data_IF_113738666612
#
_entry.id   IF_113738666612
#
_cell.length_a   1.000
_cell.length_b   1.000
_cell.length_c   1.000
_cell.angle_alpha   90.00
_cell.angle_beta   90.00
_cell.angle_gamma   90.00
#
_symmetry.space_group_name_H-M   'P 1'
#
loop_
_entity.id
_entity.type
_entity.pdbx_description
1 polymer ?
#
# COMPACT_ATOMS: atom_id res chain seq x y z
N UNK A 1 11.10 27.68 39.46
CA UNK A 1 11.49 28.34 38.06
C UNK A 1 12.64 27.52 37.72
N UNK A 2 12.63 26.72 36.69
CA UNK A 2 13.18 25.91 36.11
C UNK A 2 12.44 25.52 34.60
N UNK A 3 12.58 26.59 33.47
CA UNK A 3 12.18 26.60 32.11
C UNK A 3 12.82 25.02 31.59
N UNK A 4 12.34 23.97 31.02
CA UNK A 4 12.30 23.42 30.61
C UNK A 4 12.02 23.14 29.08
N UNK A 5 13.59 23.52 28.27
CA UNK A 5 12.95 24.05 26.66
C UNK A 5 12.42 23.00 26.46
N UNK A 6 11.84 23.48 25.47
CA UNK A 6 10.82 22.67 24.44
C UNK A 6 11.98 21.78 23.03
N UNK A 7 12.36 20.77 23.24
CA UNK A 7 12.79 20.14 22.24
C UNK A 7 12.82 20.45 20.86
N UNK A 8 13.56 20.60 20.48
CA UNK A 8 14.31 20.62 18.55
C UNK A 8 13.38 19.37 18.39
N UNK A 9 12.39 19.14 17.61
CA UNK A 9 12.24 18.16 16.36
C UNK A 9 13.40 17.35 15.98
N UNK A 10 13.67 16.49 16.54
CA UNK A 10 14.94 15.78 16.25
C UNK A 10 14.69 14.18 15.49
N UNK A 11 14.20 14.65 13.90
CA UNK A 11 14.06 12.94 13.40
C UNK A 11 15.65 12.48 13.21
N UNK A 12 15.61 11.45 13.60
CA UNK A 12 16.80 10.37 14.23
C UNK A 12 17.74 10.58 12.83
N UNK A 13 18.09 10.74 12.10
CA UNK A 13 18.33 11.03 10.96
C UNK A 13 19.51 9.83 10.70
N UNK A 14 19.11 8.32 10.36
CA UNK A 14 20.63 7.46 10.54
C UNK A 14 21.28 7.70 9.16
N UNK A 15 22.61 7.30 9.47
CA UNK A 15 23.55 7.21 8.39
C UNK A 15 22.97 5.66 7.66
N UNK A 16 22.49 5.84 6.49
CA UNK A 16 22.24 5.18 5.37
C UNK A 16 23.40 4.54 5.25
N UNK A 17 24.11 3.33 5.42
CA UNK A 17 24.86 2.55 4.35
C UNK A 17 24.35 2.44 3.39
N UNK A 18 25.44 2.99 2.37
CA UNK A 18 25.55 2.88 1.15
C UNK A 18 24.62 1.31 -0.07
N UNK A 19 23.03 1.91 0.41
CA UNK A 19 22.23 0.87 -0.31
C UNK A 19 22.72 0.88 -2.13
N UNK A 20 23.22 -0.39 -2.63
CA UNK A 20 23.30 -0.50 -3.81
C UNK A 20 22.57 -1.25 -3.79
N UNK A 21 21.69 -0.92 -5.38
CA UNK A 21 20.82 -1.51 -5.84
C UNK A 21 21.70 -2.43 -7.29
N UNK A 22 21.75 -3.88 -7.20
CA UNK A 22 22.03 -4.15 -8.80
C UNK A 22 20.99 -4.69 -9.41
N UNK A 23 21.01 -3.24 -10.37
CA UNK A 23 20.29 -4.11 -11.26
C UNK A 23 21.00 -5.56 -12.23
N UNK A 24 20.89 -6.27 -12.02
CA UNK A 24 21.35 -7.35 -12.68
C UNK A 24 20.68 -7.22 -14.24
N UNK A 25 21.14 -6.41 -15.07
CA UNK A 25 21.51 -6.10 -16.38
C UNK A 25 19.97 -7.09 -17.38
N UNK A 26 18.98 -6.91 -17.01
CA UNK A 26 17.80 -7.48 -17.41
C UNK A 26 17.75 -6.65 -19.13
N UNK A 27 18.62 -6.98 -19.95
CA UNK A 27 18.55 -6.53 -21.31
C UNK A 27 19.43 -7.71 -22.11
N UNK A 28 18.88 -8.77 -21.79
CA UNK A 28 19.05 -9.75 -23.01
C UNK A 28 17.58 -10.40 -24.01
N UNK A 29 17.17 -9.72 -24.53
CA UNK A 29 16.68 -10.17 -25.62
C UNK A 29 15.82 -8.97 -26.13
N UNK A 30 16.74 -7.97 -27.23
CA UNK A 30 15.96 -6.95 -28.28
C UNK A 30 16.76 -7.39 -29.48
N UNK A 31 16.72 -8.63 -29.53
CA UNK A 31 16.82 -9.37 -31.45
C UNK A 31 16.16 -8.12 -32.37
N UNK A 32 16.66 -7.12 -32.56
CA UNK A 32 16.85 -6.67 -34.05
C UNK A 32 17.06 -7.15 -35.10
N UNK A 33 16.08 -7.84 -36.08
CA UNK A 33 16.31 -8.20 -37.27
C UNK A 33 16.65 -7.79 -38.64
N UNK A 34 18.19 -7.47 -38.92
CA UNK A 34 18.57 -7.60 -39.87
C UNK A 34 18.95 -9.07 -40.58
N UNK A 35 18.17 -9.13 -41.59
CA UNK A 35 18.52 -9.97 -42.49
C UNK A 35 19.95 -9.50 -42.74
N UNK A 36 20.88 -10.70 -42.44
CA UNK A 36 21.98 -10.87 -43.91
C UNK A 36 21.88 -12.08 -44.45
N UNK A 37 21.81 -12.45 -45.64
CA UNK A 37 22.66 -13.34 -46.46
C UNK A 37 23.75 -13.93 -46.39
N UNK A 38 23.96 -15.02 -45.75
CA UNK A 38 25.63 -15.38 -46.08
C UNK A 38 26.43 -14.52 -45.85
N UNK A 39 27.61 -14.18 -44.94
CA UNK A 39 28.94 -14.16 -44.36
C UNK A 39 29.43 -15.65 -43.13
N UNK A 40 30.22 -16.53 -43.66
CA UNK A 40 31.15 -17.01 -42.67
C UNK A 40 31.18 -16.77 -41.34
N UNK A 41 31.14 -17.99 -40.26
CA UNK A 41 31.80 -17.99 -39.48
C UNK A 41 32.68 -16.93 -38.11
N UNK A 42 31.98 -16.22 -37.64
CA UNK A 42 32.52 -15.33 -36.76
C UNK A 42 31.44 -15.65 -35.30
N UNK A 43 31.55 -15.59 -34.43
CA UNK A 43 31.01 -15.76 -32.59
C UNK A 43 30.64 -14.25 -32.60
N UNK A 44 29.50 -13.77 -33.14
CA UNK A 44 29.00 -12.24 -32.99
C UNK A 44 28.08 -12.76 -32.02
N UNK A 45 29.01 -12.90 -30.88
CA UNK A 45 27.92 -11.71 -29.42
C UNK A 45 27.99 -10.65 -29.53
N UNK A 46 27.07 -10.34 -30.14
CA UNK A 46 26.42 -8.86 -30.22
C UNK A 46 26.76 -8.25 -28.73
N UNK A 47 27.66 -8.04 -27.98
CA UNK A 47 27.71 -7.07 -26.62
C UNK A 47 27.45 -5.77 -27.72
N UNK A 48 26.12 -4.98 -27.48
CA UNK A 48 25.52 -4.37 -27.17
C UNK A 48 26.91 -3.18 -26.96
N UNK A 49 27.73 -2.30 -27.11
CA UNK A 49 28.36 -1.59 -26.69
C UNK A 49 28.06 -0.35 -25.93
N UNK A 50 27.17 -0.61 -24.82
CA UNK A 50 26.57 0.43 -24.02
C UNK A 50 27.11 1.26 -23.99
N UNK A 51 26.99 3.09 -24.25
CA UNK A 51 28.66 4.18 -24.57
C UNK A 51 27.90 4.93 -22.73
N UNK A 52 26.78 4.58 -22.57
CA UNK A 52 26.93 4.95 -21.20
C UNK A 52 24.90 4.49 -20.60
N UNK A 53 25.19 4.57 -19.24
CA UNK A 53 23.53 4.94 -18.98
C UNK A 53 23.61 6.06 -17.96
N UNK A 54 22.36 6.73 -18.02
CA UNK A 54 22.06 7.93 -17.55
C UNK A 54 20.40 7.96 -16.53
N UNK A 55 20.46 8.46 -15.53
CA UNK A 55 19.08 8.75 -14.80
C UNK A 55 18.39 9.77 -15.73
N UNK A 56 17.23 9.88 -16.05
CA UNK A 56 16.41 11.05 -16.25
C UNK A 56 15.56 11.76 -15.42
N UNK A 57 15.44 12.81 -15.44
CA UNK A 57 14.48 14.03 -14.16
C UNK A 57 15.12 14.12 -12.69
N UNK A 58 14.35 14.69 -12.13
CA UNK A 58 14.87 15.02 -10.88
C UNK A 58 15.18 14.51 -9.81
N UNK A 59 15.35 13.43 -10.37
CA UNK A 59 15.80 12.66 -8.80
C UNK A 59 17.24 12.41 -8.61
N UNK A 60 18.28 13.21 -9.44
CA UNK A 60 19.71 13.50 -8.88
C UNK A 60 20.25 13.81 -7.82
N UNK A 61 19.25 14.40 -6.97
CA UNK A 61 20.01 14.53 -5.57
C UNK A 61 19.56 13.20 -4.76
N UNK A 62 18.92 12.59 -4.95
CA UNK A 62 18.66 11.19 -4.05
C UNK A 62 19.47 10.02 -4.80
N UNK A 63 19.35 10.02 -6.05
CA UNK A 63 20.02 8.30 -6.81
C UNK A 63 21.13 9.07 -8.08
N UNK A 64 21.98 8.25 -8.16
CA UNK A 64 22.63 8.50 -9.02
C UNK A 64 23.34 7.32 -9.64
N UNK A 65 23.52 6.85 -11.16
CA UNK A 65 23.40 6.19 -12.32
C UNK A 65 25.04 5.83 -12.70
N UNK A 66 25.87 4.96 -12.18
CA UNK A 66 27.38 4.71 -12.56
C UNK A 66 26.80 4.37 -13.95
N UNK A 67 27.93 5.05 -14.93
CA UNK A 67 27.75 5.15 -16.57
C UNK A 67 28.18 4.06 -17.51
N UNK A 68 28.80 3.04 -16.58
CA UNK A 68 29.53 1.84 -17.60
C UNK A 68 28.69 0.83 -16.85
N UNK A 69 28.40 0.87 -15.38
CA UNK A 69 28.04 -0.70 -15.07
C UNK A 69 25.98 -0.88 -14.84
N UNK A 70 25.46 0.81 -14.90
CA UNK A 70 24.49 0.75 -14.50
C UNK A 70 23.40 0.33 -13.20
N UNK A 71 24.89 0.32 -12.48
CA UNK A 71 24.45 0.08 -10.80
C UNK A 71 24.30 1.81 -10.00
N UNK A 72 22.76 1.77 -9.64
CA UNK A 72 22.08 2.33 -9.09
C UNK A 72 22.87 2.25 -7.80
N UNK A 73 23.51 3.85 -6.94
CA UNK A 73 22.97 4.63 -5.87
C UNK A 73 22.29 5.52 -4.98
N UNK A 74 22.56 5.37 -3.98
CA UNK A 74 21.81 6.77 -3.34
C UNK A 74 23.03 7.36 -3.26
N UNK A 75 22.48 9.10 -3.59
CA UNK A 75 23.23 9.90 -3.40
C UNK A 75 22.65 10.84 -2.49
N UNK A 76 22.17 10.82 -1.74
CA UNK A 76 21.20 11.19 -0.35
C UNK A 76 20.61 10.93 0.37
N UNK A 77 20.33 11.17 1.70
CA UNK A 77 19.42 10.52 2.47
C UNK A 77 18.23 10.33 2.11
N UNK A 78 17.42 9.11 2.32
CA UNK A 78 16.30 8.58 1.96
C UNK A 78 15.47 8.93 3.49
N UNK A 79 13.67 9.42 3.33
CA UNK A 79 13.57 9.65 4.39
C UNK A 79 12.06 9.04 4.13
N UNK A 80 11.74 7.71 4.20
CA UNK A 80 10.31 7.38 4.01
C UNK A 80 9.10 8.08 4.60
N UNK A 81 9.14 8.55 5.26
CA UNK A 81 8.12 9.78 5.99
C UNK A 81 8.04 10.77 5.02
N UNK A 82 8.99 11.14 4.24
CA UNK A 82 9.34 12.04 3.05
C UNK A 82 8.59 11.58 2.19
N UNK A 83 9.19 10.92 1.81
CA UNK A 83 8.75 9.98 0.16
C UNK A 83 9.13 8.39 0.06
N UNK A 84 8.29 7.42 0.49
CA UNK A 84 8.05 6.41 -0.02
C UNK A 84 8.48 5.19 -0.92
N UNK A 85 8.56 6.00 -2.16
CA UNK A 85 8.75 5.28 -3.58
C UNK A 85 9.23 6.21 -4.28
N UNK A 86 10.03 5.68 -5.87
CA UNK A 86 11.02 6.93 -6.30
C UNK A 86 10.45 6.04 -8.03
N UNK A 87 9.96 6.59 -8.96
CA UNK A 87 10.39 6.12 -10.12
C UNK A 87 11.31 6.31 -11.03
N UNK A 88 12.57 5.99 -11.38
CA UNK A 88 13.36 6.61 -11.87
C UNK A 88 13.58 6.05 -13.56
N UNK A 89 13.72 6.60 -14.70
CA UNK A 89 13.46 6.56 -15.78
C UNK A 89 15.46 6.46 -16.10
N UNK A 90 16.06 5.24 -16.43
CA UNK A 90 17.37 5.26 -17.23
C UNK A 90 17.17 5.30 -18.21
N UNK A 91 17.76 5.90 -19.05
CA UNK A 91 18.46 5.52 -20.57
C UNK A 91 19.57 5.07 -20.57
N UNK A 92 19.73 4.18 -21.56
CA UNK A 92 21.08 3.81 -22.14
C UNK A 92 21.33 4.40 -23.49
N UNK A 93 22.39 4.48 -23.86
CA UNK A 93 22.77 4.92 -25.16
C UNK A 93 23.68 3.60 -25.92
N UNK A 94 23.89 3.84 -27.01
CA UNK A 94 24.73 2.56 -27.27
C UNK A 94 25.99 3.81 -27.75
N UNK A 95 27.34 3.46 -28.71
CA UNK A 95 27.97 3.91 -29.38
C UNK A 95 27.41 4.59 -30.81
N UNK A 96 26.44 4.23 -31.08
CA UNK A 96 25.94 4.55 -32.31
C UNK A 96 24.96 5.74 -32.07
N UNK A 97 24.59 6.13 -30.53
CA UNK A 97 24.22 7.58 -30.34
C UNK A 97 21.90 6.94 -30.21
N UNK A 98 21.93 5.87 -30.57
CA UNK A 98 20.81 4.81 -30.23
C UNK A 98 20.43 5.62 -28.97
N UNK A 99 19.39 5.28 -28.59
CA UNK A 99 18.95 5.45 -26.62
C UNK A 99 17.98 4.56 -26.61
N UNK A 100 17.17 3.30 -25.30
CA UNK A 100 16.37 3.67 -24.87
C UNK A 100 16.54 3.70 -23.71
N UNK A 101 14.83 3.51 -23.19
CA UNK A 101 14.78 4.01 -21.85
C UNK A 101 13.71 2.87 -20.87
N UNK A 102 14.03 3.19 -20.03
CA UNK A 102 13.13 1.89 -18.94
C UNK A 102 12.95 2.44 -17.93
N UNK A 103 11.75 1.78 -17.04
CA UNK A 103 11.23 2.96 -15.62
C UNK A 103 11.97 2.12 -14.50
N UNK A 104 12.12 1.99 -13.61
CA UNK A 104 13.02 1.75 -12.29
C UNK A 104 11.88 2.16 -10.86
N UNK A 105 11.52 1.06 -10.23
CA UNK A 105 10.40 1.71 -8.93
C UNK A 105 11.70 1.32 -8.13
N UNK A 106 11.89 2.29 -7.29
CA UNK A 106 12.59 2.00 -5.99
C UNK A 106 11.15 2.13 -4.81
N UNK A 107 11.34 1.05 -4.04
CA UNK A 107 10.16 0.98 -2.66
C UNK A 107 11.50 1.65 -1.98
N UNK A 108 11.27 2.28 -0.61
CA UNK A 108 11.90 2.80 0.37
C UNK A 108 11.24 1.97 1.42
N UNK A 109 12.04 1.38 2.48
CA UNK A 109 11.32 -0.03 3.74
C UNK A 109 11.34 1.20 4.64
N UNK A 110 10.46 0.78 5.61
CA UNK A 110 10.49 1.61 7.00
C UNK A 110 11.44 0.98 7.98
N UNK A 111 11.90 2.04 8.78
CA UNK A 111 12.20 1.78 9.75
C UNK A 111 11.87 2.39 11.25
N UNK A 112 11.89 2.10 12.66
CA UNK A 112 11.24 2.17 13.56
C UNK A 112 12.71 4.00 14.00
N UNK A 113 12.28 5.14 13.35
CA UNK A 113 13.05 6.35 13.71
C UNK A 113 12.16 7.60 13.73
N UNK A 114 10.93 7.05 13.93
CA UNK A 114 9.61 7.83 15.19
C UNK A 114 9.24 7.27 15.88
N UNK A 115 8.71 8.65 17.13
CA UNK A 115 8.69 7.96 18.43
C UNK A 115 6.97 8.12 18.28
N UNK A 116 6.19 6.94 18.83
CA UNK A 116 4.80 7.55 19.12
C UNK A 116 4.74 8.50 19.76
N UNK A 117 3.67 9.93 19.70
CA UNK A 117 2.62 10.79 20.31
C UNK A 117 1.40 11.11 20.46
N UNK A 118 1.32 10.80 22.02
CA UNK A 118 0.13 11.57 22.44
C UNK A 118 -0.38 12.98 21.66
N UNK A 119 -1.90 12.91 21.52
CA UNK A 119 -2.14 13.87 20.63
C UNK A 119 -3.22 15.15 21.52
N UNK A 120 -3.12 14.62 22.95
CA UNK A 120 -3.52 15.27 24.05
C UNK A 120 -2.51 15.05 25.23
N UNK A 121 -2.14 16.14 25.88
CA UNK A 121 -0.98 16.87 26.98
C UNK A 121 -1.57 16.17 28.14
N UNK A 122 -2.58 16.63 28.25
CA UNK A 122 -3.02 15.61 29.64
C UNK A 122 -4.97 16.02 29.44
N UNK A 123 -5.49 14.88 30.28
CA UNK A 123 -7.15 14.38 30.40
C UNK A 123 -7.13 15.09 31.42
N UNK A 124 -8.50 15.39 31.75
CA UNK A 124 -9.09 15.79 32.44
C UNK A 124 -10.96 15.05 32.92
N UNK A 125 -10.94 13.83 33.59
CA UNK A 125 -12.05 13.07 34.10
C UNK A 125 -12.69 13.18 35.25
N UNK A 126 -14.41 13.37 35.34
CA UNK A 126 -14.96 13.11 36.53
C UNK A 126 -15.67 11.79 36.64
N UNK A 127 -15.23 11.35 37.45
CA UNK A 127 -15.91 9.70 37.58
C UNK A 127 -16.74 9.39 39.03
N UNK A 128 -17.90 8.85 38.83
CA UNK A 128 -18.77 8.91 40.21
C UNK A 128 -18.17 8.08 41.08
N UNK A 129 -17.69 8.32 42.31
CA UNK A 129 -17.59 7.44 43.45
C UNK A 129 -17.81 6.08 43.73
N UNK A 130 -19.27 5.30 43.22
CA UNK A 130 -19.81 4.47 43.03
C UNK A 130 -19.54 3.52 41.62
N UNK A 131 -18.42 4.06 41.00
CA UNK A 131 -17.92 3.44 39.66
C UNK A 131 -18.04 2.07 39.70
N UNK A 132 -18.41 1.26 38.47
CA UNK A 132 -18.34 -0.02 38.48
C UNK A 132 -16.95 -0.65 37.67
N UNK A 133 -16.65 -1.77 37.68
CA UNK A 133 -15.22 -2.36 37.11
C UNK A 133 -15.85 -2.19 35.60
N UNK A 134 -14.60 -2.10 34.82
CA UNK A 134 -14.88 -1.60 33.26
C UNK A 134 -15.71 -0.06 32.94
N UNK A 135 -16.28 0.65 33.71
CA UNK A 135 -16.75 2.21 33.21
C UNK A 135 -15.27 3.11 33.04
N UNK A 136 -15.36 3.29 31.57
CA UNK A 136 -14.92 4.42 31.19
C UNK A 136 -14.50 5.10 31.67
N UNK A 137 -13.07 5.65 31.99
CA UNK A 137 -12.66 6.98 32.27
C UNK A 137 -12.15 7.43 31.16
N UNK A 138 -11.02 7.38 30.23
CA UNK A 138 -10.79 7.99 28.96
C UNK A 138 -9.91 6.99 27.59
N UNK A 139 -10.07 7.51 26.84
CA UNK A 139 -9.03 7.11 25.81
C UNK A 139 -8.01 7.95 25.49
N UNK A 140 -6.63 6.90 25.58
CA UNK A 140 -6.08 7.85 25.63
C UNK A 140 -4.91 7.21 23.83
N UNK A 141 -4.57 8.09 22.96
CA UNK A 141 -4.44 7.82 21.75
C UNK A 141 -3.15 8.38 21.87
N UNK A 142 -2.14 7.93 20.52
CA UNK A 142 -0.73 8.40 19.78
C UNK A 142 -0.67 8.07 18.68
N UNK A 143 -0.65 8.87 18.12
CA UNK A 143 0.07 8.62 16.59
C UNK A 143 1.60 8.35 16.22
N UNK A 144 1.84 7.25 15.77
CA UNK A 144 3.21 7.15 15.42
C UNK A 144 2.91 7.39 13.66
N UNK A 145 4.38 7.53 13.35
CA UNK A 145 4.44 8.17 12.22
C UNK A 145 5.34 7.00 11.01
N UNK A 146 5.60 5.99 11.47
CA UNK A 146 6.30 4.83 11.09
C UNK A 146 5.55 3.92 10.35
N UNK A 147 5.85 2.75 9.65
CA UNK A 147 4.45 1.97 8.65
C UNK A 147 4.43 0.07 9.80
N UNK A 148 3.53 -0.18 9.11
CA UNK A 148 3.61 -1.60 9.61
C UNK A 148 3.68 -2.11 11.42
N UNK A 149 4.83 -2.95 11.87
CA UNK A 149 4.54 -3.33 13.40
C UNK A 149 5.49 -2.14 13.88
N UNK A 150 6.48 -1.18 13.10
CA UNK A 150 7.27 0.13 14.09
C UNK A 150 6.09 1.07 14.55
N UNK A 151 4.90 1.28 13.47
CA UNK A 151 3.71 1.77 14.03
C UNK A 151 2.67 1.64 15.01
N UNK A 152 3.07 0.31 15.55
CA UNK A 152 1.96 -0.05 16.40
C UNK A 152 2.38 0.15 18.10
N UNK A 153 1.09 0.86 17.96
CA UNK A 153 1.11 1.89 19.60
C UNK A 153 0.84 0.82 20.92
N UNK A 154 1.52 0.45 21.69
CA UNK A 154 1.32 -0.25 23.40
C UNK A 154 1.09 0.45 24.50
N UNK A 155 -0.04 0.74 24.82
CA UNK A 155 -0.08 1.97 26.24
C UNK A 155 0.05 0.93 27.27
N UNK A 156 0.40 1.95 28.11
CA UNK A 156 0.37 1.08 29.29
C UNK A 156 0.57 2.03 30.77
N UNK A 157 0.18 1.64 32.09
CA UNK A 157 -0.09 3.15 32.72
C UNK A 157 1.41 2.97 33.59
N UNK A 158 1.73 3.78 33.61
CA UNK A 158 3.72 4.14 34.13
C UNK A 158 3.59 4.13 35.41
N UNK A 159 2.69 5.82 35.79
CA UNK A 159 2.37 5.10 37.34
C UNK A 159 1.18 6.09 38.04
N UNK A 160 0.59 5.57 38.90
CA UNK A 160 -0.16 5.81 39.47
C UNK A 160 -1.45 5.12 40.06
N UNK A 161 -2.37 4.45 40.67
CA UNK A 161 -2.65 3.62 41.51
C UNK A 161 -3.51 3.00 40.51
N UNK A 162 -2.25 1.69 39.88
CA UNK A 162 -2.95 0.59 38.90
C UNK A 162 -4.05 -0.65 39.75
N UNK A 163 -4.41 -0.60 41.23
CA UNK A 163 -5.43 -1.40 41.51
C UNK A 163 -6.71 -0.13 41.38
N UNK A 164 -6.59 0.58 41.28
CA UNK A 164 -8.17 1.57 40.88
C UNK A 164 -8.11 1.13 39.07
N UNK A 165 -6.99 1.37 38.74
CA UNK A 165 -7.32 1.71 37.09
C UNK A 165 -6.82 0.74 35.74
N UNK A 166 -7.23 0.55 35.21
CA UNK A 166 -6.74 -0.54 34.04
C UNK A 166 -6.49 0.32 32.70
N UNK A 167 -5.82 -0.15 31.74
CA UNK A 167 -5.57 0.29 30.32
C UNK A 167 -5.84 -0.70 29.19
N UNK A 168 -6.50 -0.53 28.52
CA UNK A 168 -6.20 -1.44 27.65
C UNK A 168 -4.95 -1.28 26.28
N UNK A 169 -3.58 -2.37 26.45
CA UNK A 169 -2.88 -2.44 25.83
C UNK A 169 -2.71 -1.79 24.22
N UNK A 170 -3.72 -2.26 23.57
CA UNK A 170 -3.80 -1.94 21.97
C UNK A 170 -4.79 -0.63 21.63
N UNK A 171 -5.85 -0.72 22.56
CA UNK A 171 -6.65 0.46 22.24
C UNK A 171 -6.42 2.10 22.91
N UNK A 172 -5.50 1.84 24.01
CA UNK A 172 -5.30 2.96 24.82
C UNK A 172 -6.58 3.75 25.84
N UNK A 173 -7.21 2.51 25.92
CA UNK A 173 -8.93 2.46 27.14
C UNK A 173 -8.33 2.18 28.48
N UNK A 174 -8.85 3.33 28.80
CA UNK A 174 -8.37 3.79 30.32
C UNK A 174 -9.69 3.49 31.12
N UNK A 175 -9.72 2.04 31.89
CA UNK A 175 -11.20 1.66 32.38
C UNK A 175 -10.94 1.89 33.99
N UNK A 176 -12.17 1.42 34.84
CA UNK A 176 -11.94 1.55 36.46
C UNK A 176 -11.82 0.13 36.53
N UNK A 177 -11.10 -0.11 37.29
CA UNK A 177 -10.42 -1.69 37.84
C UNK A 177 -11.09 -2.90 38.39
N UNK A 178 -11.73 -2.02 39.10
CA UNK A 178 -13.07 -2.82 40.70
C UNK A 178 -14.40 -1.58 40.97
N UNK A 179 -14.86 -2.34 41.66
CA UNK A 179 -16.33 -1.67 41.94
C UNK A 179 -15.73 -1.02 43.07
N UNK A 180 -15.55 0.33 42.83
CA UNK A 180 -15.78 1.27 44.17
C UNK A 180 -16.60 1.78 45.04
N UNK A 181 -16.30 1.82 46.23
CA UNK A 181 -17.42 2.31 47.05
C UNK A 181 -16.65 3.44 48.05
N UNK A 182 -17.60 4.82 47.36
CA UNK A 182 -17.48 6.05 48.20
C UNK A 182 -16.13 6.27 47.97
N UNK A 183 -15.73 6.09 46.60
CA UNK A 183 -13.86 6.59 46.50
C UNK A 183 -14.02 8.34 46.64
N UNK A 184 -13.30 8.74 47.06
CA UNK A 184 -13.14 10.35 46.71
C UNK A 184 -11.73 10.85 46.33
N UNK A 185 -11.89 12.07 45.70
CA UNK A 185 -10.33 12.24 46.13
C UNK A 185 -9.69 12.61 44.46
N UNK A 186 -9.05 13.54 44.20
CA UNK A 186 -7.95 13.53 42.76
C UNK A 186 -7.24 12.59 43.02
N UNK A 187 -6.91 11.54 41.94
CA UNK A 187 -6.01 10.48 41.32
C UNK A 187 -5.22 11.08 39.90
N UNK A 188 -4.05 10.77 39.84
CA UNK A 188 -3.14 11.03 39.10
C UNK A 188 -2.46 9.55 38.11
N UNK A 189 -2.62 9.46 36.61
CA UNK A 189 -2.40 8.46 36.21
C UNK A 189 -1.50 8.97 35.46
N UNK A 190 -0.16 8.44 35.11
CA UNK A 190 0.45 9.07 33.83
C UNK A 190 0.68 7.61 32.83
N UNK A 191 -0.05 7.77 31.84
CA UNK A 191 -0.08 6.74 30.79
C UNK A 191 0.95 6.71 29.79
N UNK A 192 1.95 5.62 29.48
CA UNK A 192 2.82 5.19 28.18
C UNK A 192 2.11 5.16 27.23
N UNK A 193 2.53 5.51 25.80
CA UNK A 193 2.94 4.65 25.05
C UNK A 193 4.40 4.41 24.27
N UNK A 194 4.41 2.98 23.45
CA UNK A 194 5.54 2.59 23.04
C UNK A 194 5.20 2.19 21.79
N UNK A 195 6.11 2.01 20.75
CA UNK A 195 6.07 1.42 19.69
C UNK A 195 6.29 0.00 19.50
N UNK A 196 6.13 -0.79 18.60
CA UNK A 196 6.12 -1.94 18.51
C UNK A 196 7.34 -2.65 19.21
N UNK A 197 7.30 -4.45 18.56
CA UNK A 197 8.68 -4.48 19.12
C UNK A 197 10.13 -4.81 18.10
N UNK A 198 10.04 -3.71 17.47
CA UNK A 198 11.11 -3.58 16.61
C UNK A 198 12.59 -2.92 17.59
N UNK A 199 13.86 -2.72 16.61
CA UNK A 199 14.68 -2.89 17.36
C UNK A 199 15.01 -1.71 18.33
N UNK A 200 14.10 -0.53 18.72
CA UNK A 200 14.86 0.42 19.22
C UNK A 200 13.28 0.44 19.71
N UNK A 201 12.68 0.53 20.84
CA UNK A 201 11.33 0.99 21.26
C UNK A 201 11.46 2.13 21.62
N UNK A 202 10.66 3.09 21.21
CA UNK A 202 10.72 4.41 21.42
C UNK A 202 9.15 4.64 22.48
N UNK A 203 9.34 5.93 22.83
CA UNK A 203 8.25 6.30 24.36
C UNK A 203 7.95 7.37 24.24
N UNK A 204 6.86 7.71 24.41
CA UNK A 204 6.22 8.80 24.91
C UNK A 204 5.08 9.15 26.14
N UNK A 205 4.59 9.99 27.02
CA UNK A 205 3.73 10.01 28.00
C UNK A 205 2.76 11.30 28.14
N UNK A 206 2.02 10.60 28.77
CA UNK A 206 0.29 11.42 29.20
C UNK A 206 0.05 11.55 30.40
N UNK A 207 -0.16 12.78 30.61
CA UNK A 207 -1.28 12.51 32.00
C UNK A 207 -2.65 12.93 32.16
N UNK A 208 -3.26 11.93 33.13
CA UNK A 208 -5.11 11.50 33.14
C UNK A 208 -4.78 12.05 35.03
N UNK A 209 -5.40 12.80 34.76
CA UNK A 209 -6.14 13.00 36.12
C UNK A 209 -7.76 13.09 36.37
N UNK A 210 -7.99 12.41 37.27
CA UNK A 210 -9.25 11.88 37.97
C UNK A 210 -9.72 12.27 38.82
N UNK A 211 -10.58 12.62 38.88
CA UNK A 211 -11.10 13.62 40.04
C UNK A 211 -12.70 12.22 40.35
N UNK A 212 -12.86 11.88 41.18
CA UNK A 212 -13.86 11.13 41.80
C UNK A 212 -14.98 12.23 42.85
N UNK A 213 -15.87 12.14 42.70
CA UNK A 213 -16.53 12.85 42.83
C UNK A 213 -17.84 12.35 44.09
N UNK A 214 -19.00 12.88 44.72
CA UNK A 214 -19.88 12.54 45.36
C UNK A 214 -21.21 13.31 44.32
N UNK A 215 -20.76 12.36 42.81
CA UNK A 215 -22.24 12.50 42.14
C UNK A 215 -22.81 11.29 41.48
N UNK A 216 -24.10 11.12 41.32
CA UNK A 216 -24.81 10.00 40.73
C UNK A 216 -24.73 10.03 38.86
N UNK A 217 -24.90 8.84 38.82
CA UNK A 217 -24.88 8.02 37.00
C UNK A 217 -25.29 9.16 36.35
N UNK A 218 -26.55 9.27 37.13
CA UNK A 218 -28.14 9.96 36.55
C UNK A 218 -27.61 11.62 36.08
N UNK A 219 -26.81 12.10 36.46
CA UNK A 219 -26.03 13.24 36.20
C UNK A 219 -25.04 13.81 34.87
N UNK A 220 -24.49 12.58 34.39
CA UNK A 220 -23.97 12.76 33.91
C UNK A 220 -24.63 13.13 32.41
N UNK A 221 -23.99 13.69 31.25
CA UNK A 221 -24.36 13.75 29.64
C UNK A 221 -24.69 12.27 29.28
N UNK A 222 -25.78 11.96 28.57
CA UNK A 222 -25.77 10.88 27.70
C UNK A 222 -26.19 11.15 26.21
N UNK A 223 -25.31 10.32 25.63
CA UNK A 223 -25.50 10.24 23.84
C UNK A 223 -26.90 9.68 24.00
N UNK A 224 -28.01 10.29 23.11
CA UNK A 224 -29.52 9.97 22.37
C UNK A 224 -29.27 8.31 21.83
N UNK A 225 -27.86 7.51 21.24
CA UNK A 225 -27.58 5.80 21.16
C UNK A 225 -26.52 5.93 22.31
N UNK A 226 -26.86 4.13 22.94
CA UNK A 226 -26.13 3.92 23.82
C UNK A 226 -24.77 2.78 22.89
N UNK A 227 -24.01 2.84 23.14
CA UNK A 227 -22.75 1.62 22.81
C UNK A 227 -21.89 2.35 21.82
N UNK A 228 -21.76 1.33 20.90
CA UNK A 228 -21.01 1.60 19.17
C UNK A 228 -22.09 1.51 18.13
N UNK A 229 -21.83 3.17 17.64
CA UNK A 229 -22.40 3.10 16.54
C UNK A 229 -21.64 2.90 15.28
N UNK A 230 -22.19 2.05 13.98
CA UNK A 230 -21.82 1.82 12.73
C UNK A 230 -22.02 2.35 11.63
N UNK A 231 -21.13 2.56 11.06
CA UNK A 231 -21.40 3.71 9.63
C UNK A 231 -20.80 3.07 8.23
N UNK A 232 -21.27 2.89 7.79
CA UNK A 232 -20.28 2.75 6.17
C UNK A 232 -20.76 4.27 5.43
N UNK A 233 -19.56 4.48 4.80
CA UNK A 233 -19.08 5.78 3.80
C UNK A 233 -18.33 4.88 3.08
N UNK A 234 -18.93 5.30 1.77
CA UNK A 234 -18.71 5.00 0.07
C UNK A 234 -17.27 6.07 0.16
N UNK A 235 -16.06 5.16 -0.15
CA UNK A 235 -14.75 6.41 -0.62
C UNK A 235 -14.93 7.24 -1.81
N UNK A 236 -13.76 8.18 -1.74
CA UNK A 236 -13.70 9.06 -3.04
C UNK A 236 -14.97 10.34 -3.29
N UNK A 237 -15.80 9.87 -2.00
CA UNK A 237 -17.01 10.96 -2.01
C UNK A 237 -16.44 12.42 -1.58
N UNK A 238 -16.63 13.47 -1.60
CA UNK A 238 -16.04 14.80 -1.66
C UNK A 238 -16.45 14.96 -0.14
N UNK A 239 -15.72 15.71 0.49
CA UNK A 239 -15.59 15.92 2.03
C UNK A 239 -17.22 16.36 2.23
N UNK A 240 -18.21 15.92 3.39
CA UNK A 240 -18.95 16.23 3.44
C UNK A 240 -19.85 15.88 4.98
N UNK A 241 -20.67 16.54 5.61
CA UNK A 241 -21.64 15.67 6.80
C UNK A 241 -22.01 14.49 6.76
N UNK A 242 -21.62 14.02 7.45
CA UNK A 242 -21.94 11.98 7.82
C UNK A 242 -23.21 11.87 8.66
N UNK A 243 -23.02 12.98 9.76
CA UNK A 243 -24.23 12.86 10.83
C UNK A 243 -24.80 14.00 12.17
N UNK A 244 -25.71 14.29 12.30
CA UNK A 244 -25.14 14.71 13.77
C UNK A 244 -25.34 14.02 15.08
N UNK A 245 -23.87 13.68 15.66
CA UNK A 245 -23.76 13.09 17.37
C UNK A 245 -25.18 14.26 18.61
N UNK A 246 -25.83 13.74 19.30
CA UNK A 246 -26.78 13.79 19.59
C UNK A 246 -26.65 13.30 21.06
N UNK A 247 -26.31 13.97 22.06
CA UNK A 247 -26.20 14.08 23.72
C UNK A 247 -27.45 15.33 24.37
N UNK A 248 -27.43 14.96 25.49
CA UNK A 248 -28.71 15.63 26.25
C UNK A 248 -27.71 15.28 28.07
N UNK A 249 -28.15 16.39 28.38
CA UNK A 249 -27.69 16.66 29.99
C UNK A 249 -28.84 16.96 30.93
N UNK A 250 -28.99 16.32 31.81
CA UNK A 250 -29.76 16.35 32.64
C UNK A 250 -30.31 17.12 33.72
N UNK A 251 -28.79 18.45 33.32
CA UNK A 251 -29.11 19.38 34.32
C UNK A 251 -29.38 20.71 33.33
N UNK A 252 -29.91 21.90 34.63
CA UNK A 252 -30.56 22.84 33.95
C UNK A 252 -29.44 23.86 34.03
N UNK A 253 -29.67 24.97 33.06
CA UNK A 253 -28.75 26.26 32.63
C UNK A 253 -27.29 25.68 31.85
N UNK A 254 -26.76 27.28 32.31
CA UNK A 254 -24.98 26.34 31.23
C UNK A 254 -24.04 25.14 32.71
N UNK A 255 -24.69 24.81 33.40
CA UNK A 255 -23.93 23.38 33.85
C UNK A 255 -24.71 22.57 33.11
N UNK A 256 -25.79 22.40 32.48
CA UNK A 256 -26.39 21.40 31.01
C UNK A 256 -25.74 21.97 29.79
N UNK A 257 -25.32 22.73 29.34
CA UNK A 257 -24.66 23.08 27.95
C UNK A 257 -23.67 22.11 27.86
N UNK A 258 -24.05 21.61 26.46
CA UNK A 258 -22.62 20.23 26.10
C UNK A 258 -21.87 21.18 24.92
N UNK A 259 -20.60 20.07 25.17
CA UNK A 259 -19.76 20.60 24.13
C UNK A 259 -19.30 19.03 23.48
N UNK A 260 -19.11 18.99 21.91
CA UNK A 260 -18.04 17.83 21.87
C UNK A 260 -17.06 17.90 21.24
N UNK A 261 -16.52 16.52 21.38
CA UNK A 261 -14.65 16.64 21.52
C UNK A 261 -14.19 15.84 20.68
N UNK A 262 -13.28 15.06 19.63
CA UNK A 262 -12.85 13.85 19.76
C UNK A 262 -12.04 13.62 20.98
N UNK A 263 -12.55 12.37 21.34
CA UNK A 263 -11.40 12.05 21.87
C UNK A 263 -10.21 10.57 21.99
N UNK A 264 -10.35 10.50 20.78
CA UNK A 264 -9.44 9.72 20.01
C UNK A 264 -10.04 9.38 18.29
N UNK A 265 -9.19 8.82 17.56
CA UNK A 265 -9.19 8.23 16.68
C UNK A 265 -9.75 8.93 14.72
N UNK A 266 -9.77 9.83 15.43
CA UNK A 266 -9.42 11.42 14.08
C UNK A 266 -7.97 11.16 13.48
N UNK A 267 -7.01 10.46 13.53
CA UNK A 267 -5.47 10.38 12.57
C UNK A 267 -6.29 11.31 11.73
N UNK A 268 -4.38 11.78 11.19
CA UNK A 268 -4.56 12.63 10.16
C UNK A 268 -5.60 13.87 9.62
N UNK A 269 -6.55 14.01 10.35
CA UNK A 269 -7.86 14.81 10.75
C UNK A 269 -8.59 14.84 9.51
N UNK A 270 -8.93 13.08 8.89
CA UNK A 270 -10.21 13.02 8.06
C UNK A 270 -11.38 13.33 8.29
N UNK A 271 -11.67 14.02 9.81
CA UNK A 271 -13.35 14.21 9.95
C UNK A 271 -12.74 15.71 10.65
N UNK A 272 -13.89 16.23 10.78
CA UNK A 272 -14.28 17.62 11.58
C UNK A 272 -15.59 17.44 12.56
N UNK A 273 -15.54 17.79 13.66
CA UNK A 273 -16.53 17.90 14.30
C UNK A 273 -17.03 19.08 14.92
N UNK A 274 -18.05 19.67 15.05
CA UNK A 274 -18.86 20.94 15.43
C UNK A 274 -18.96 20.75 17.17
N UNK A 275 -17.91 21.58 17.67
CA UNK A 275 -18.24 21.17 19.05
C UNK A 275 -19.53 21.73 19.71
N UNK A 276 -20.72 22.71 19.27
CA UNK A 276 -21.64 23.11 19.69
C UNK A 276 -22.88 22.10 18.98
N UNK A 277 -22.49 21.85 17.69
CA UNK A 277 -23.75 20.73 17.15
C UNK A 277 -23.84 19.60 17.26
N UNK A 278 -22.53 18.96 17.50
CA UNK A 278 -22.20 17.51 17.48
C UNK A 278 -22.27 17.15 15.76
N UNK A 279 -22.55 18.16 14.90
CA UNK A 279 -22.29 17.48 13.54
C UNK A 279 -20.92 17.61 13.08
N UNK A 280 -20.63 15.69 12.63
CA UNK A 280 -19.64 15.15 12.48
C UNK A 280 -20.04 15.13 10.89
N UNK A 281 -18.34 15.25 10.03
CA UNK A 281 -18.36 15.61 8.45
C UNK A 281 -17.10 14.90 8.73
N UNK A 282 -16.86 14.54 6.62
CA UNK A 282 -15.43 13.62 6.47
C UNK A 282 -14.95 15.63 5.98
N UNK A 283 -13.64 15.42 6.42
CA UNK A 283 -12.50 17.10 6.37
C UNK A 283 -11.75 16.48 4.92
N UNK A 284 -11.28 15.09 4.81
CA UNK A 284 -10.59 14.31 3.39
C UNK A 284 -11.31 13.60 3.14
N UNK A 285 -10.86 13.51 1.92
CA UNK A 285 -11.48 12.09 0.96
C UNK A 285 -10.86 10.47 1.76
N UNK A 286 -12.08 9.87 1.74
CA UNK A 286 -11.59 8.86 2.36
C UNK A 286 -11.39 7.53 1.16
N UNK A 287 -10.13 6.89 1.10
CA UNK A 287 -9.99 5.78 0.10
C UNK A 287 -9.97 4.50 0.82
N UNK A 288 -10.46 3.44 0.02
CA UNK A 288 -10.13 2.31 1.20
C UNK A 288 -9.11 1.26 0.93
N UNK A 289 -8.26 1.38 -0.44
CA UNK A 289 -7.17 0.92 -0.24
C UNK A 289 -6.04 1.21 1.06
N UNK A 290 -6.04 2.57 1.32
CA UNK A 290 -5.58 3.58 2.40
C UNK A 290 -5.83 2.87 3.90
N UNK A 291 -7.18 3.42 4.09
CA UNK A 291 -7.79 2.67 5.47
C UNK A 291 -9.13 2.72 5.33
N UNK A 292 -9.43 1.20 5.66
CA UNK A 292 -10.85 1.00 5.44
C UNK A 292 -11.56 0.90 6.60
N UNK A 293 -11.21 1.11 7.70
CA UNK A 293 -12.02 1.49 9.05
C UNK A 293 -11.40 2.61 9.96
N UNK A 294 -12.29 3.64 10.40
CA UNK A 294 -12.33 4.53 11.68
C UNK A 294 -12.46 4.03 12.75
N UNK A 295 -11.97 4.13 13.86
CA UNK A 295 -12.73 3.84 15.32
C UNK A 295 -12.24 5.34 16.03
N UNK A 296 -13.77 6.34 15.98
CA UNK A 296 -13.56 7.50 16.62
C UNK A 296 -14.45 7.03 17.44
N UNK A 297 -14.06 7.61 19.23
CA UNK A 297 -13.96 8.46 20.05
C UNK A 297 -14.81 9.70 20.26
N UNK A 298 -15.74 10.04 20.35
CA UNK A 298 -16.44 11.57 20.49
C UNK A 298 -16.65 11.58 22.42
N UNK A 299 -16.87 12.71 22.88
CA UNK A 299 -16.93 13.11 23.76
C UNK A 299 -17.74 13.98 24.29
N UNK A 300 -18.78 13.82 25.27
CA UNK A 300 -19.54 15.08 25.17
C UNK A 300 -19.74 15.20 26.55
N UNK A 301 -19.04 16.74 26.98
CA UNK A 301 -19.10 17.56 28.12
C UNK A 301 -20.01 18.24 28.32
N UNK A 302 -20.48 18.24 29.38
CA UNK A 302 -21.31 19.21 30.21
C UNK A 302 -20.73 20.64 30.64
N UNK A 303 -21.27 21.74 31.05
CA UNK A 303 -20.82 22.22 31.36
C UNK A 303 -20.32 22.79 32.71
N UNK A 304 -20.28 21.52 33.52
CA UNK A 304 -19.71 21.41 35.15
C UNK A 304 -17.89 22.30 35.41
N UNK A 305 -17.44 22.65 36.58
CA UNK A 305 -15.73 23.04 36.45
C UNK A 305 -15.70 21.93 37.94
N UNK A 306 -14.91 20.47 38.02
CA UNK A 306 -14.57 19.75 36.66
C UNK A 306 -15.65 19.67 35.76
N UNK A 307 -16.08 19.41 34.59
CA UNK A 307 -17.02 18.87 33.32
C UNK A 307 -17.37 17.39 33.82
N UNK A 308 -18.40 16.84 33.66
CA UNK A 308 -18.74 15.52 33.74
C UNK A 308 -18.88 15.33 32.05
N UNK A 309 -18.25 14.13 32.09
CA UNK A 309 -18.24 13.80 30.36
C UNK A 309 -18.76 11.99 30.29
N UNK A 310 -19.63 12.13 28.81
CA UNK A 310 -20.00 10.61 28.63
C UNK A 310 -18.88 10.30 26.90
N UNK A 311 -18.87 9.21 26.69
CA UNK A 311 -18.50 8.45 24.96
C UNK A 311 -18.81 7.99 24.52
N UNK A 312 -18.92 7.71 23.65
CA UNK A 312 -19.24 7.45 21.92
C UNK A 312 -18.20 6.91 20.86
N UNK A 313 -18.14 5.30 20.58
CA UNK A 313 -17.56 4.85 19.32
C UNK A 313 -18.07 4.73 18.27
N UNK A 314 -17.75 5.39 17.67
CA UNK A 314 -18.26 5.37 16.43
C UNK A 314 -17.35 4.33 15.34
N UNK A 315 -17.30 3.52 14.61
CA UNK A 315 -16.89 2.84 13.51
C UNK A 315 -17.42 3.57 12.60
N UNK A 316 -16.79 4.10 11.50
CA UNK A 316 -17.09 4.26 9.87
C UNK A 316 -16.40 2.97 9.08
N UNK A 317 -16.80 2.43 8.51
CA UNK A 317 -16.22 1.24 7.58
C UNK A 317 -16.41 2.34 6.25
N UNK A 318 -14.99 1.98 5.53
CA UNK A 318 -15.00 2.74 4.42
C UNK A 318 -15.30 1.50 3.36
N UNK A 319 -16.41 1.62 2.74
CA UNK A 319 -16.97 0.76 1.43
C UNK A 319 -16.10 1.16 -0.08
N UNK A 320 -15.31 -0.04 -0.04
CA UNK A 320 -14.88 -0.56 -1.70
C UNK A 320 -15.43 0.31 -2.97
N UNK A 321 -14.59 1.12 -3.68
CA UNK A 321 -15.56 1.19 -5.08
C UNK A 321 -14.53 0.25 -5.82
N UNK A 322 -14.96 -0.34 -7.00
CA UNK A 322 -14.41 -0.29 -8.52
C UNK A 322 -14.07 0.61 -8.68
N UNK A 323 -12.63 1.33 -8.50
CA UNK A 323 -11.71 2.87 -8.94
C UNK A 323 -10.67 2.07 -9.26
N UNK A 324 -9.72 0.74 -8.92
CA UNK A 324 -8.71 0.79 -9.44
C UNK A 324 -8.69 -0.78 -10.47
N UNK A 325 -7.86 -0.76 -11.53
CA UNK A 325 -8.15 -1.51 -12.40
C UNK A 325 -7.01 -2.48 -12.13
N UNK A 326 -7.08 -3.92 -12.68
CA UNK A 326 -6.06 -4.93 -12.65
C UNK A 326 -5.34 -4.16 -13.54
N UNK A 327 -3.55 -4.64 -13.28
CA UNK A 327 -2.56 -4.41 -13.32
C UNK A 327 -1.60 -5.80 -13.17
N UNK A 328 -1.08 -5.96 -14.76
CA UNK A 328 -0.47 -7.06 -14.94
C UNK A 328 1.07 -6.36 -14.25
N UNK A 329 2.05 -7.62 -13.98
CA UNK A 329 3.37 -7.52 -13.13
C UNK A 329 4.53 -7.33 -14.18
N UNK A 330 4.11 -7.73 -15.39
CA UNK A 330 5.39 -7.13 -16.48
C UNK A 330 4.23 -6.80 -17.53
N UNK A 331 5.25 -5.07 -18.21
CA UNK A 331 4.67 -4.60 -19.36
C UNK A 331 4.23 -5.00 -20.69
N UNK A 332 5.20 -6.57 -20.89
CA UNK A 332 4.90 -7.10 -21.77
C UNK A 332 5.93 -8.57 -21.52
N UNK A 333 4.89 -9.71 -22.38
CA UNK A 333 5.27 -11.04 -21.39
C UNK A 333 6.54 -11.54 -22.88
N UNK A 334 6.91 -12.86 -22.66
CA UNK A 334 7.90 -13.33 -24.26
C UNK A 334 7.53 -14.48 -24.02
N UNK A 335 7.29 -15.68 -24.45
CA UNK A 335 7.76 -17.28 -24.49
C UNK A 335 8.12 -17.48 -26.13
N UNK A 336 8.15 -18.96 -26.29
CA UNK A 336 8.47 -20.01 -27.12
C UNK A 336 7.48 -21.06 -27.32
N UNK A 337 7.29 -21.00 -28.65
CA UNK A 337 6.71 -22.50 -28.61
C UNK A 337 7.05 -23.36 -29.83
N UNK A 338 7.48 -24.63 -29.54
CA UNK A 338 8.38 -25.65 -30.67
C UNK A 338 6.77 -26.50 -31.34
N UNK A 339 7.31 -25.69 -33.25
CA UNK A 339 6.95 -26.38 -34.22
C UNK A 339 6.43 -27.79 -33.78
N UNK A 340 5.40 -28.37 -34.61
CA UNK A 340 4.79 -30.11 -34.52
C UNK A 340 4.64 -30.23 -33.52
N UNK A 341 4.66 -29.49 -32.25
CA UNK A 341 3.95 -29.32 -30.82
C UNK A 341 2.75 -29.79 -31.00
N UNK A 342 2.61 -30.81 -30.23
CA UNK A 342 0.80 -31.22 -29.45
C UNK A 342 -0.45 -29.83 -28.95
N UNK A 343 -1.65 -29.98 -29.49
CA UNK A 343 -2.29 -29.12 -28.53
C UNK A 343 -2.70 -29.50 -27.02
N UNK A 344 -2.47 -28.23 -26.37
CA UNK A 344 -2.40 -28.52 -24.93
C UNK A 344 -1.75 -27.83 -24.14
N UNK A 345 -0.11 -27.76 -25.01
CA UNK A 345 0.70 -27.45 -24.40
C UNK A 345 0.86 -25.88 -23.54
N UNK A 346 1.80 -26.20 -22.45
CA UNK A 346 1.40 -25.12 -21.79
C UNK A 346 2.58 -24.01 -22.12
N UNK A 347 2.48 -22.34 -22.21
CA UNK A 347 3.04 -21.63 -23.01
C UNK A 347 3.94 -20.93 -22.07
N UNK A 348 2.83 -20.11 -21.29
CA UNK A 348 3.49 -18.63 -20.39
C UNK A 348 2.02 -18.64 -19.65
N UNK A 349 2.77 -18.08 -18.06
CA UNK A 349 1.15 -17.79 -17.31
C UNK A 349 1.23 -15.91 -17.33
N UNK A 350 0.35 -15.28 -17.31
CA UNK A 350 0.57 -13.95 -17.16
C UNK A 350 0.07 -13.35 -15.45
N UNK A 351 0.27 -12.96 -14.84
CA UNK A 351 -0.21 -12.31 -13.65
C UNK A 351 -0.58 -11.07 -14.01
N UNK A 352 -1.73 -10.44 -13.25
CA UNK A 352 -1.99 -9.24 -13.02
C UNK A 352 -2.47 -8.99 -11.60
N UNK A 353 -2.82 -8.41 -10.84
CA UNK A 353 -3.26 -7.19 -9.17
C UNK A 353 -3.71 -6.32 -9.53
N UNK A 354 -5.00 -6.57 -8.54
CA UNK A 354 -5.96 -5.37 -8.76
C UNK A 354 -6.04 -5.01 -6.92
N UNK A 355 -6.23 -3.89 -6.84
CA UNK A 355 -5.39 -3.34 -5.50
C UNK A 355 -6.97 -3.07 -4.79
N UNK A 356 -8.17 -3.43 -5.58
CA UNK A 356 -10.11 -3.46 -4.68
C UNK A 356 -9.86 -4.53 -4.02
N UNK A 357 -11.24 -5.03 -3.57
CA UNK A 357 -11.42 -5.55 -2.15
C UNK A 357 -12.47 -6.55 -2.78
N UNK A 358 -12.69 -7.86 -2.25
CA UNK A 358 -13.07 -9.09 -2.30
C UNK A 358 -13.50 -9.08 -3.95
N UNK A 359 -14.92 -8.75 -4.53
CA UNK A 359 -15.25 -9.26 -6.05
C UNK A 359 -14.83 -8.49 -6.70
N UNK A 360 -14.50 -6.79 -6.72
CA UNK A 360 -13.75 -5.87 -7.35
C UNK A 360 -12.51 -6.24 -7.62
N UNK A 361 -11.60 -6.89 -6.64
CA UNK A 361 -10.11 -7.49 -7.06
C UNK A 361 -9.76 -8.83 -7.29
N UNK A 362 -10.88 -9.30 -8.37
CA UNK A 362 -11.18 -10.57 -8.68
C UNK A 362 -11.33 -10.11 -10.19
N UNK A 363 -10.16 -11.13 -10.13
CA UNK A 363 -10.03 -11.13 -11.78
C UNK A 363 -10.23 -12.21 -13.14
N UNK A 364 -10.61 -11.72 -14.24
CA UNK A 364 -10.72 -12.43 -15.46
C UNK A 364 -9.78 -12.38 -16.07
N UNK A 365 -9.32 -13.40 -17.08
CA UNK A 365 -8.25 -13.24 -17.95
C UNK A 365 -9.20 -13.45 -19.63
N UNK A 366 -8.61 -13.11 -20.70
CA UNK A 366 -9.58 -13.22 -21.92
C UNK A 366 -8.31 -13.00 -22.95
N UNK A 367 -8.21 -13.81 -24.21
CA UNK A 367 -7.59 -13.67 -25.77
C UNK A 367 -8.35 -12.55 -25.94
N UNK A 368 -7.57 -11.65 -26.55
CA UNK A 368 -8.50 -10.50 -27.75
C UNK A 368 -7.97 -10.80 -28.90
N UNK A 369 -6.78 -11.37 -29.56
CA UNK A 369 -6.14 -11.48 -30.12
C UNK A 369 -5.91 -13.21 -30.07
N UNK A 370 -5.43 -13.95 -31.71
CA UNK A 370 -5.59 -15.09 -32.00
C UNK A 370 -6.02 -16.34 -31.13
N UNK A 371 -7.36 -16.34 -30.41
CA UNK A 371 -7.95 -16.96 -30.07
C UNK A 371 -8.38 -18.66 -30.85
N UNK A 372 -8.02 -18.20 -32.12
CA UNK A 372 -7.67 -19.64 -32.99
C UNK A 372 -6.33 -20.72 -33.00
N UNK A 373 -5.84 -19.80 -32.62
CA UNK A 373 -4.27 -20.71 -32.27
C UNK A 373 -3.71 -20.82 -30.54
N UNK A 374 -4.08 -20.05 -29.78
CA UNK A 374 -3.97 -20.09 -27.75
C UNK A 374 -5.19 -19.89 -27.34
N UNK A 375 -5.11 -20.93 -26.50
CA UNK A 375 -6.36 -20.46 -25.07
C UNK A 375 -5.40 -19.98 -24.13
N UNK A 376 -6.75 -19.08 -23.16
CA UNK A 376 -5.94 -19.04 -21.93
C UNK A 376 -6.83 -18.96 -20.92
N UNK A 377 -6.70 -19.21 -19.62
CA UNK A 377 -7.24 -20.18 -18.35
C UNK A 377 -7.58 -18.85 -17.93
N UNK A 378 -9.28 -18.47 -17.81
CA UNK A 378 -9.92 -17.36 -17.11
C UNK A 378 -9.57 -17.05 -15.51
N UNK A 379 -9.07 -17.75 -14.65
CA UNK A 379 -8.84 -17.64 -13.32
C UNK A 379 -7.25 -17.59 -13.27
N UNK A 380 -6.54 -18.64 -13.64
CA UNK A 380 -4.76 -18.51 -13.55
C UNK A 380 -4.10 -17.58 -14.83
N UNK A 381 -4.63 -17.49 -15.55
CA UNK A 381 -3.91 -16.54 -16.89
C UNK A 381 -3.20 -17.81 -17.71
N UNK A 382 -2.59 -18.86 -17.09
CA UNK A 382 -1.83 -19.45 -18.06
C UNK A 382 -2.73 -19.89 -19.50
N UNK A 383 -1.39 -19.42 -20.49
CA UNK A 383 -1.92 -19.91 -21.75
C UNK A 383 -1.11 -20.56 -22.63
N UNK A 384 -1.90 -21.65 -23.38
CA UNK A 384 -2.19 -22.92 -23.75
C UNK A 384 -2.02 -22.86 -25.08
N UNK A 385 -1.25 -23.83 -26.07
CA UNK A 385 -1.57 -23.79 -27.29
C UNK A 385 -2.52 -24.82 -28.02
N UNK A 386 -3.60 -24.08 -28.98
CA UNK A 386 -4.88 -24.98 -29.15
C UNK A 386 -4.68 -25.29 -30.42
N UNK A 387 -3.88 -25.66 -31.13
CA UNK A 387 -3.36 -26.24 -32.44
C UNK A 387 -1.95 -26.83 -32.71
N UNK A 388 -1.30 -27.61 -33.42
CA UNK A 388 -0.23 -27.50 -33.98
C UNK A 388 0.36 -26.28 -34.53
N UNK A 389 1.78 -26.42 -34.63
CA UNK A 389 2.69 -24.57 -35.60
C UNK A 389 2.97 -25.59 -36.56
N UNK A 390 3.35 -24.59 -37.39
CA UNK A 390 4.10 -24.79 -38.44
C UNK A 390 4.75 -23.31 -38.52
N UNK A 391 6.02 -22.92 -38.62
CA UNK A 391 7.21 -22.19 -38.27
C UNK A 391 6.74 -21.33 -39.34
N UNK A 392 7.03 -21.95 -40.89
CA UNK A 392 7.27 -21.50 -42.30
C UNK A 392 5.75 -20.83 -42.54
N UNK A 393 4.70 -21.19 -41.48
CA UNK A 393 3.56 -19.97 -42.38
C UNK A 393 3.26 -18.73 -41.41
N UNK A 394 3.62 -19.38 -40.53
CA UNK A 394 3.72 -17.99 -38.58
C UNK A 394 5.14 -18.21 -37.93
N UNK A 395 5.85 -17.52 -37.88
CA UNK A 395 6.81 -17.40 -37.21
C UNK A 395 7.09 -16.80 -35.49
N UNK A 396 6.13 -16.04 -35.34
CA UNK A 396 5.91 -15.22 -34.44
C UNK A 396 4.24 -14.66 -34.51
N UNK A 397 4.04 -14.87 -32.76
CA UNK A 397 2.18 -14.41 -32.53
C UNK A 397 2.91 -13.47 -31.65
N UNK A 398 1.72 -12.17 -31.95
CA UNK A 398 1.52 -11.00 -30.50
C UNK A 398 0.00 -11.13 -30.20
N UNK A 399 -0.03 -12.11 -28.83
CA UNK A 399 -1.20 -12.01 -28.56
C UNK A 399 -1.53 -10.82 -27.70
N UNK A 400 -2.98 -10.18 -27.30
CA UNK A 400 -3.20 -9.37 -26.46
C UNK A 400 -4.35 -10.14 -25.58
N UNK A 401 -3.72 -10.20 -24.49
CA UNK A 401 -4.26 -10.34 -23.30
C UNK A 401 -5.09 -9.38 -22.57
N UNK A 402 -6.17 -9.58 -22.13
CA UNK A 402 -6.79 -9.05 -21.11
C UNK A 402 -7.36 -9.28 -19.90
N UNK A 403 -6.63 -8.76 -18.61
CA UNK A 403 -7.07 -8.52 -17.62
C UNK A 403 -8.48 -7.84 -17.23
N UNK A 404 -10.17 -8.07 -16.78
CA UNK A 404 -10.49 -7.65 -16.27
C UNK A 404 -11.11 -7.96 -15.16
N UNK A 405 -11.61 -6.76 -14.30
CA UNK A 405 -12.13 -7.64 -12.97
C UNK A 405 -13.82 -7.83 -12.56
N UNK A 406 -14.77 -8.21 -11.79
CA UNK A 406 -15.74 -8.44 -11.31
C UNK A 406 -15.87 -7.29 -11.27
N UNK A 407 -16.03 -6.12 -11.06
CA UNK A 407 -16.84 -5.37 -10.50
C UNK A 407 -17.90 -4.43 -10.89
N UNK A 408 -18.03 -3.35 -10.54
CA UNK A 408 -19.08 -2.36 -11.67
C UNK A 408 -19.19 -1.14 -11.49
N UNK A 409 -18.68 -0.43 -12.25
CA UNK A 409 -18.31 -0.91 -13.66
C UNK A 409 -16.77 -1.77 -13.80
N UNK A 410 -17.13 -2.67 -14.57
CA UNK A 410 -15.67 -3.00 -14.81
C UNK A 410 -15.02 -2.90 -15.13
N UNK A 411 -13.41 -2.69 -14.71
CA UNK A 411 -11.87 -2.47 -15.52
C UNK A 411 -11.57 -3.65 -15.72
N UNK A 412 -10.58 -2.78 -16.83
CA UNK A 412 -9.62 -3.61 -17.72
C UNK A 412 -8.42 -3.02 -18.04
N UNK A 413 -7.15 -3.96 -18.04
CA UNK A 413 -6.15 -3.80 -18.45
C UNK A 413 -5.84 -4.56 -19.87
N UNK A 414 -5.09 -4.99 -20.52
CA UNK A 414 -4.44 -5.07 -21.66
C UNK A 414 -2.82 -5.24 -21.72
N UNK A 415 -2.22 -6.39 -22.25
CA UNK A 415 -1.16 -6.63 -21.90
C UNK A 415 -0.44 -7.44 -23.39
N UNK A 416 0.75 -7.47 -24.03
CA UNK A 416 1.10 -8.24 -25.71
C UNK A 416 1.69 -9.40 -24.72
N UNK A 417 2.04 -10.30 -25.16
CA UNK A 417 2.37 -11.42 -24.99
C UNK A 417 3.13 -11.96 -26.49
N UNK A 418 4.07 -11.91 -26.46
CA UNK A 418 4.85 -11.93 -28.20
C UNK A 418 5.84 -13.82 -28.03
N UNK A 419 4.84 -14.74 -28.81
CA UNK A 419 5.07 -15.87 -28.75
C UNK A 419 5.98 -16.16 -30.89
N UNK A 420 7.23 -16.73 -30.11
CA UNK A 420 7.86 -17.24 -31.20
C UNK A 420 7.96 -18.36 -31.55
N UNK A 421 7.99 -18.97 -32.42
CA UNK A 421 7.69 -20.76 -33.19
C UNK A 421 9.23 -20.60 -33.20
N UNK A 422 9.78 -21.52 -32.95
CA UNK A 422 11.23 -22.46 -32.77
C UNK A 422 11.03 -23.29 -33.60
N UNK A 423 12.02 -23.14 -34.40
CA UNK A 423 12.45 -24.12 -35.87
C UNK A 423 12.26 -25.47 -35.38
N UNK A 424 11.88 -26.24 -36.11
CA UNK A 424 12.43 -27.82 -35.97
C UNK A 424 12.21 -28.26 -37.67
N UNK A 425 13.46 -28.39 -37.71
CA UNK A 425 14.23 -29.15 -39.41
C UNK A 425 13.38 -29.94 -39.66
N UNK A 426 12.41 -29.79 -40.43
CA UNK A 426 11.28 -31.01 -41.14
C UNK A 426 10.87 -30.48 -42.47
N UNK A 427 11.27 -29.24 -43.29
CA UNK A 427 11.67 -28.98 -44.37
C UNK A 427 12.98 -29.46 -44.75
N UNK A 428 13.24 -29.92 -46.28
CA UNK A 428 14.02 -30.57 -46.70
C UNK A 428 15.44 -29.65 -47.32
N UNK A 429 16.16 -29.15 -46.45
CA UNK A 429 17.39 -28.44 -46.45
C UNK A 429 17.50 -28.68 -47.85
N UNK A 430 17.59 -28.14 -49.02
CA UNK A 430 18.55 -27.91 -50.01
C UNK A 430 19.51 -26.95 -49.83
N UNK A 431 20.86 -28.27 -49.53
CA UNK A 431 22.32 -27.86 -49.23
C UNK A 431 22.97 -27.07 -50.62
N UNK A 432 22.14 -26.93 -51.54
CA UNK A 432 23.07 -26.28 -52.93
C UNK A 432 21.99 -25.80 -53.95
N UNK A 433 22.19 -24.37 -53.93
CA UNK A 433 21.22 -23.57 -54.58
C UNK A 433 21.49 -24.09 -56.32
N UNK A 434 22.94 -24.63 -56.79
CA UNK A 434 23.07 -25.12 -58.14
C UNK A 434 23.47 -26.46 -58.28
N UNK A 435 22.81 -27.19 -59.32
CA UNK A 435 23.33 -28.34 -59.80
C UNK A 435 24.25 -27.76 -61.30
N UNK A 436 25.18 -27.82 -61.35
CA UNK A 436 26.11 -27.86 -62.74
C UNK A 436 26.74 -29.11 -62.98
N UNK A 437 26.09 -29.59 -64.39
CA UNK A 437 26.47 -30.75 -65.39
C UNK A 437 27.45 -30.62 -66.03
N UNK A 438 28.81 -30.80 -66.67
CA UNK A 438 29.36 -30.77 -67.46
C UNK A 438 28.58 -32.37 -68.62
N UNK A 439 28.12 -32.20 -69.40
CA UNK A 439 27.73 -33.37 -70.88
C UNK A 439 28.93 -32.96 -71.84
N UNK A 440 29.50 -33.61 -72.59
CA UNK A 440 30.01 -33.89 -73.22
C UNK A 440 29.44 -34.09 -75.05
N UNK A 441 29.67 -32.96 -76.17
CA UNK A 441 28.33 -33.33 -77.15
C UNK A 441 28.96 -34.62 -77.64
N UNK A 442 27.59 -35.16 -78.02
CA UNK A 442 27.49 -36.66 -78.57
C UNK A 442 27.78 -37.54 -77.83
N UNK A 443 27.39 -37.52 -76.55
CA UNK A 443 26.72 -38.75 -75.62
C UNK A 443 25.50 -39.66 -76.14
N UNK A 444 25.36 -40.65 -76.34
CA UNK A 444 24.32 -41.14 -77.02
C UNK A 444 23.57 -41.85 -75.21
N UNK A 445 22.16 -41.43 -75.45
CA UNK A 445 21.40 -41.88 -74.07
C UNK A 445 21.15 -43.05 -73.39
N UNK A 446 22.12 -43.10 -72.63
CA UNK A 446 21.71 -44.47 -72.08
C UNK A 446 20.39 -44.89 -71.55
N UNK A 447 20.00 -46.20 -72.17
CA UNK A 447 18.76 -47.00 -71.90
C UNK A 447 18.50 -47.51 -70.42
#
# INVERSE_FOLDING_TARGET
>A
MAAINHNQKSSKLLNCTQSRIFIIAFFLRMEMNFMFSDLSLAHLTFYLLISRYQLDGEVGNKFTIHPLTGEIVTAGRLDREEQSSYQLVVTVTDTGEITASATVFVTVTDINDNQPQFEIPSYLVTIPENAMAGTLVTVTRAVDLDEGLNAENYYSIESGDTSLFAIDHTSGTVTVSQNLSDQTGEFIIQVGVSSGPGSEVMYDLTTVHVTFQFTVQANYPSFSVSGRTQISLVENQPPGEIQIINANSPKVGTSGDITFHFAGGNEANFFSLNSQTGNLATQLTLDHEVQQSFHLWIEARDGDTPPLSSFIDIIIDVVDQNDNAPVFEEESYHSNVTEGGSSGQEVIQVTAVDLDSGSNSRIRYSLSTHADAFNIDIDSGTITTRREFDREMISRYELVVEAEDYGSPAQATSVVVTIDVDDVNDNPMYTTENFEGIVEENVAPEQ
#
